data_IF_952966488565
#
_entry.id   IF_952966488565
#
_cell.length_a   1.000
_cell.length_b   1.000
_cell.length_c   1.000
_cell.angle_alpha   90.00
_cell.angle_beta   90.00
_cell.angle_gamma   90.00
#
_symmetry.space_group_name_H-M   'P 1'
#
loop_
_entity.id
_entity.type
_entity.pdbx_description
1 polymer ?
#
# COMPACT_ATOMS: atom_id res chain seq x y z
N UNK A 1 -5.17 -17.67 -2.22
CA UNK A 1 -3.71 -16.74 -3.79
C UNK A 1 -2.61 -16.28 -2.67
N UNK A 2 -1.60 -16.00 -3.06
CA UNK A 2 -0.47 -15.18 -2.23
C UNK A 2 -0.78 -13.69 -2.57
N UNK A 3 -1.04 -12.61 -1.99
CA UNK A 3 -1.43 -11.57 -2.69
C UNK A 3 -0.22 -10.59 -2.08
N UNK A 4 0.46 -10.00 -2.56
CA UNK A 4 1.72 -9.10 -2.43
C UNK A 4 1.02 -7.80 -2.62
N UNK A 5 0.69 -6.54 -1.99
CA UNK A 5 -0.34 -5.55 -2.19
C UNK A 5 1.03 -4.72 -0.57
N UNK A 6 1.91 -3.93 -1.42
CA UNK A 6 2.92 -3.03 -0.69
C UNK A 6 3.44 -1.67 -0.90
N UNK A 7 3.19 -0.78 -0.52
CA UNK A 7 4.32 0.54 -1.39
C UNK A 7 5.75 0.10 -1.02
N UNK A 8 6.42 0.85 -1.44
CA UNK A 8 8.04 0.44 -1.39
C UNK A 8 8.59 1.70 -0.49
N UNK A 9 7.82 2.59 0.51
CA UNK A 9 8.33 2.87 1.44
C UNK A 9 7.82 2.65 2.49
N UNK A 10 8.74 1.96 3.59
CA UNK A 10 8.33 1.62 5.18
C UNK A 10 6.86 1.93 5.75
N UNK A 11 6.13 3.01 5.06
CA UNK A 11 5.13 3.10 5.51
C UNK A 11 4.11 3.98 4.40
N UNK A 12 2.92 3.68 4.36
CA UNK A 12 1.93 4.45 3.52
C UNK A 12 1.83 5.82 3.86
N UNK A 13 1.61 6.76 2.65
CA UNK A 13 1.15 8.50 3.38
C UNK A 13 -0.11 8.64 4.29
N UNK A 14 -0.97 7.44 4.54
CA UNK A 14 -2.29 7.30 5.23
C UNK A 14 -1.90 7.01 6.54
N UNK A 15 -0.82 6.51 6.83
CA UNK A 15 -0.86 6.29 8.64
C UNK A 15 0.16 7.53 9.14
N UNK A 16 0.62 8.23 8.06
CA UNK A 16 1.21 9.66 8.34
C UNK A 16 -0.21 10.64 9.02
N UNK A 17 -0.99 10.35 7.75
CA UNK A 17 -1.91 11.49 7.91
C UNK A 17 -3.40 10.94 9.17
N UNK A 18 -3.16 9.98 9.54
CA UNK A 18 -3.86 9.15 11.14
C UNK A 18 -2.79 9.78 12.25
N UNK A 19 -1.30 9.55 11.89
CA UNK A 19 -0.59 10.55 13.09
C UNK A 19 -0.99 11.74 13.37
N UNK A 20 -1.28 12.65 12.14
CA UNK A 20 -1.29 14.19 11.85
C UNK A 20 -2.77 14.35 12.72
N UNK A 21 -3.85 13.65 12.21
CA UNK A 21 -5.22 13.54 13.23
C UNK A 21 -5.45 13.48 14.29
N UNK A 22 -4.25 12.40 14.91
CA UNK A 22 -3.85 12.13 16.24
C UNK A 22 -3.23 12.87 17.29
N UNK A 23 -2.62 13.67 16.38
CA UNK A 23 -1.25 14.14 17.03
C UNK A 23 -0.31 13.17 17.87
N UNK A 24 -0.20 12.12 16.89
CA UNK A 24 0.53 11.10 17.66
C UNK A 24 1.90 11.33 16.75
N UNK A 25 3.30 11.32 17.64
CA UNK A 25 4.56 10.63 17.21
C UNK A 25 4.71 9.86 15.86
N UNK A 26 5.53 9.51 15.04
CA UNK A 26 5.84 8.71 14.38
C UNK A 26 7.24 8.27 14.78
N UNK A 27 7.50 6.91 14.24
CA UNK A 27 9.09 6.02 14.06
C UNK A 27 9.94 7.24 13.62
N UNK A 28 11.22 7.53 13.74
CA UNK A 28 12.32 7.67 13.30
C UNK A 28 12.66 7.10 11.78
N UNK A 29 12.90 6.10 11.49
CA UNK A 29 12.65 5.22 10.72
C UNK A 29 11.52 5.35 9.21
N UNK A 30 10.25 6.11 9.55
CA UNK A 30 9.68 6.44 8.57
C UNK A 30 9.49 7.48 7.82
N UNK A 31 10.16 8.68 7.83
CA UNK A 31 10.20 9.74 7.07
C UNK A 31 11.35 10.86 7.53
N UNK A 32 11.68 11.26 6.69
CA UNK A 32 12.79 12.51 7.03
C UNK A 32 12.09 13.93 6.73
N UNK A 33 12.07 15.41 6.89
CA UNK A 33 11.64 16.44 6.73
C UNK A 33 12.25 16.69 5.40
N UNK A 34 12.01 17.61 4.72
CA UNK A 34 12.35 18.70 3.63
C UNK A 34 13.97 18.79 3.52
N UNK A 35 14.65 18.94 4.81
CA UNK A 35 16.22 18.70 4.81
C UNK A 35 16.98 17.34 4.76
N UNK A 36 16.25 16.12 4.78
CA UNK A 36 16.45 15.06 4.50
C UNK A 36 16.98 14.27 5.94
N UNK A 37 16.13 15.40 7.20
CA UNK A 37 16.68 14.75 8.31
C UNK A 37 15.34 13.78 9.03
N UNK A 38 15.88 12.69 9.73
CA UNK A 38 14.94 11.61 10.43
C UNK A 38 13.60 12.45 11.22
N UNK A 39 12.62 12.22 11.16
CA UNK A 39 11.59 13.23 12.09
C UNK A 39 10.36 12.45 12.92
N UNK A 40 10.42 12.82 13.71
CA UNK A 40 9.08 11.73 14.67
C UNK A 40 8.08 13.05 14.62
N UNK A 41 7.99 14.34 13.66
CA UNK A 41 6.80 14.89 13.40
C UNK A 41 6.22 14.45 12.44
N UNK A 42 4.49 13.63 12.34
CA UNK A 42 4.22 13.06 11.23
C UNK A 42 3.57 14.43 9.98
N UNK A 43 3.65 15.85 10.10
CA UNK A 43 3.57 16.41 9.35
C UNK A 43 5.05 17.08 8.52
N UNK A 44 5.76 17.34 9.45
CA UNK A 44 7.17 17.09 8.85
C UNK A 44 7.49 16.16 7.64
N UNK A 45 7.46 14.92 8.35
CA UNK A 45 7.67 13.55 7.72
C UNK A 45 6.40 13.50 6.45
N UNK A 46 5.12 13.88 6.16
CA UNK A 46 4.34 14.36 5.60
C UNK A 46 4.52 15.07 3.81
N UNK A 47 5.08 16.45 4.38
CA UNK A 47 5.87 17.49 3.62
C UNK A 47 7.21 16.94 3.32
N UNK A 48 7.54 16.12 3.77
CA UNK A 48 9.12 15.64 3.34
C UNK A 48 9.27 14.15 2.42
N UNK A 49 9.91 13.48 2.77
CA UNK A 49 10.61 12.54 2.21
C UNK A 49 10.27 10.73 2.80
N UNK A 50 9.68 10.19 2.18
CA UNK A 50 9.20 8.71 3.13
C UNK A 50 10.51 7.95 3.09
N UNK A 51 10.95 7.18 4.11
CA UNK A 51 12.03 6.21 3.57
C UNK A 51 11.59 4.75 3.22
N UNK A 52 12.77 4.88 2.22
CA UNK A 52 12.65 3.10 1.39
C UNK A 52 12.66 1.89 2.38
N UNK A 53 11.31 0.79 2.14
CA UNK A 53 11.21 -0.81 2.67
C UNK A 53 12.71 -1.37 2.60
N UNK A 54 13.45 -1.53 3.78
CA UNK A 54 14.69 -2.30 3.44
C UNK A 54 16.29 -1.46 3.26
N UNK A 55 15.48 0.25 3.46
CA UNK A 55 16.80 1.24 3.22
C UNK A 55 17.19 0.90 1.81
N UNK A 56 18.42 0.96 1.37
CA UNK A 56 19.31 1.37 -0.05
C UNK A 56 18.44 0.08 -1.09
N UNK A 57 18.24 -1.25 -0.20
CA UNK A 57 17.87 -2.42 -1.12
C UNK A 57 16.53 -2.13 -2.24
N UNK A 58 15.28 -1.76 -1.28
CA UNK A 58 13.94 -1.14 -1.02
C UNK A 58 14.28 -0.21 -2.07
N UNK A 59 14.82 1.03 -1.76
CA UNK A 59 15.19 2.27 -3.12
C UNK A 59 15.49 1.64 -4.23
N UNK A 60 16.33 0.26 -4.52
CA UNK A 60 17.16 0.02 -5.58
C UNK A 60 15.80 -0.36 -6.42
N UNK A 61 14.71 -1.12 -5.51
CA UNK A 61 13.70 -2.14 -5.98
C UNK A 61 12.38 -1.15 -6.51
N UNK A 62 12.71 0.67 -5.83
CA UNK A 62 11.56 1.58 -6.59
C UNK A 62 12.23 1.97 -8.10
N UNK A 63 13.72 2.14 -7.84
CA UNK A 63 14.18 2.49 -9.15
C UNK A 63 13.70 1.25 -10.31
N UNK A 64 14.18 0.17 -10.09
CA UNK A 64 13.73 -1.21 -11.13
C UNK A 64 12.06 -0.37 -11.62
N UNK A 65 10.91 -0.41 -10.80
CA UNK A 65 9.81 -0.29 -11.23
C UNK A 65 9.65 1.19 -11.33
N UNK A 66 10.14 2.34 -11.44
CA UNK A 66 9.91 3.45 -11.86
C UNK A 66 10.57 3.28 -13.78
N UNK A 67 11.79 2.29 -13.72
CA UNK A 67 12.19 2.70 -15.23
C UNK A 67 10.93 1.88 -15.92
N UNK A 68 10.39 0.02 -15.60
CA UNK A 68 9.44 -0.38 -15.53
C UNK A 68 8.27 0.30 -16.15
N UNK A 69 7.97 1.18 -15.00
CA UNK A 69 6.25 2.11 -15.15
C UNK A 69 6.30 3.22 -16.21
N UNK A 70 7.72 3.90 -15.90
CA UNK A 70 7.61 5.40 -16.19
C UNK A 70 8.35 5.20 -17.34
N UNK A 71 9.68 5.22 -17.68
CA UNK A 71 10.73 5.02 -18.45
C UNK A 71 10.56 4.68 -20.29
N UNK A 72 10.21 2.94 -19.65
CA UNK A 72 10.27 1.87 -20.82
C UNK A 72 8.61 2.03 -21.54
N UNK A 73 7.73 2.89 -20.87
CA UNK A 73 6.31 3.57 -21.06
C UNK A 73 5.82 4.61 -21.86
N UNK A 74 7.07 5.13 -21.83
CA UNK A 74 7.01 6.44 -22.44
C UNK A 74 6.48 7.37 -21.52
N UNK A 75 6.20 7.42 -19.83
CA UNK A 75 5.48 8.08 -18.80
C UNK A 75 6.13 8.94 -18.10
N UNK A 76 6.23 9.95 -17.24
CA UNK A 76 6.72 10.79 -16.43
C UNK A 76 7.16 9.25 -15.31
N UNK A 77 8.37 9.93 -15.08
CA UNK A 77 9.00 8.97 -13.78
C UNK A 77 9.46 10.37 -12.91
N UNK A 78 9.96 9.77 -11.47
CA UNK A 78 10.56 10.46 -10.51
C UNK A 78 9.97 12.17 -10.46
N UNK A 79 10.50 13.34 -9.84
CA UNK A 79 10.08 14.10 -9.87
C UNK A 79 8.76 14.54 -11.31
N UNK A 80 9.37 14.21 -12.11
CA UNK A 80 8.34 14.40 -13.46
C UNK A 80 6.78 14.11 -13.24
N UNK A 81 6.63 12.90 -12.33
CA UNK A 81 5.04 12.55 -12.24
C UNK A 81 4.61 13.78 -10.85
N UNK A 82 3.62 13.89 -11.78
CA UNK A 82 2.67 15.54 -10.89
C UNK A 82 1.81 14.92 -9.96
N UNK A 83 1.99 15.06 -8.78
CA UNK A 83 1.32 15.43 -7.51
C UNK A 83 -0.45 15.67 -7.77
N UNK A 84 -1.46 14.74 -8.11
CA UNK A 84 -2.79 14.90 -8.78
C UNK A 84 -3.41 15.69 -7.11
N UNK A 85 -3.31 15.44 -5.80
CA UNK A 85 -3.83 15.66 -4.88
C UNK A 85 -3.41 17.59 -4.56
N UNK A 86 -2.21 18.20 -5.15
CA UNK A 86 -1.62 19.25 -4.76
C UNK A 86 -2.26 20.23 -6.57
N UNK A 87 -2.43 19.56 -7.51
CA UNK A 87 -2.24 20.18 -9.02
C UNK A 87 -3.72 19.34 -9.21
N UNK A 88 -4.80 19.35 -9.29
CA UNK A 88 -5.81 18.29 -9.99
C UNK A 88 -6.18 18.72 -10.92
N UNK A 89 -5.19 20.36 -11.48
CA UNK A 89 -6.08 20.39 -13.41
C UNK A 89 -5.01 19.87 -13.97
N UNK A 90 -4.25 19.65 -14.12
CA UNK A 90 -3.37 18.65 -14.95
C UNK A 90 -2.99 17.13 -14.93
N UNK A 91 -2.77 16.68 -15.80
CA UNK A 91 -2.83 14.58 -15.50
C UNK A 91 -1.12 14.83 -14.56
N UNK A 92 -1.15 13.77 -13.82
CA UNK A 92 -0.16 13.45 -13.37
C UNK A 92 0.82 12.42 -13.89
N UNK A 93 0.10 12.06 -15.19
CA UNK A 93 0.91 11.04 -15.94
C UNK A 93 1.90 10.05 -15.18
N UNK A 94 1.05 9.14 -13.94
CA UNK A 94 1.59 7.83 -13.47
C UNK A 94 1.34 6.88 -14.63
N UNK A 95 1.82 6.00 -14.82
CA UNK A 95 1.87 5.04 -15.84
C UNK A 95 2.22 3.50 -14.55
N UNK A 96 1.51 2.76 -15.28
CA UNK A 96 1.51 1.17 -14.73
C UNK A 96 2.11 0.28 -15.70
N UNK A 97 3.01 -1.25 -15.03
CA UNK A 97 3.08 -2.05 -16.10
C UNK A 97 1.80 -3.42 -15.47
N UNK A 98 1.70 -3.75 -16.31
CA UNK A 98 0.94 -5.26 -15.90
C UNK A 98 1.47 -6.44 -16.60
N UNK A 99 2.30 -7.31 -15.81
CA UNK A 99 2.72 -8.65 -16.25
C UNK A 99 1.62 -9.64 -16.14
N UNK A 100 1.79 -10.56 -17.13
CA UNK A 100 1.00 -12.00 -16.71
C UNK A 100 2.21 -12.95 -17.26
N UNK A 101 2.56 -14.17 -16.34
CA UNK A 101 2.93 -15.32 -16.37
C UNK A 101 1.94 -16.90 -16.76
N UNK A 102 2.06 -17.31 -17.95
CA UNK A 102 1.41 -18.25 -17.76
C UNK A 102 1.75 -19.74 -17.35
N UNK A 103 1.65 -19.85 -16.42
CA UNK A 103 2.10 -20.93 -15.07
C UNK A 103 2.64 -22.43 -15.72
N UNK A 104 1.60 -22.38 -16.29
CA UNK A 104 0.68 -23.94 -17.34
C UNK A 104 1.89 -24.25 -18.52
N UNK A 105 3.02 -23.43 -18.49
CA UNK A 105 3.93 -23.13 -19.82
C UNK A 105 5.10 -23.59 -19.26
N UNK A 106 5.07 -23.83 -17.97
CA UNK A 106 6.03 -23.42 -17.05
C UNK A 106 6.44 -25.32 -16.52
N UNK A 107 4.83 -25.49 -15.92
CA UNK A 107 4.93 -26.73 -15.45
C UNK A 107 3.28 -27.65 -15.30
N UNK A 108 2.64 -28.39 -15.12
CA UNK A 108 1.39 -28.98 -15.15
C UNK A 108 0.54 -27.95 -13.80
N UNK A 109 -0.61 -27.69 -14.14
CA UNK A 109 -1.81 -26.96 -13.05
C UNK A 109 -1.52 -27.46 -11.69
N UNK A 110 -1.66 -29.12 -11.85
CA UNK A 110 -1.76 -29.79 -10.76
C UNK A 110 -0.09 -29.85 -9.88
N UNK A 111 0.97 -29.88 -10.57
CA UNK A 111 2.39 -29.33 -9.86
C UNK A 111 2.44 -28.36 -8.95
N UNK A 112 1.68 -27.26 -9.87
CA UNK A 112 1.88 -25.75 -9.12
C UNK A 112 1.04 -25.79 -7.83
N UNK A 113 -0.06 -26.13 -7.69
CA UNK A 113 -0.74 -26.45 -7.13
C UNK A 113 -0.67 -27.22 -5.77
N UNK A 114 0.44 -28.67 -6.13
CA UNK A 114 0.49 -28.94 -5.14
C UNK A 114 2.11 -28.35 -4.60
N UNK A 115 2.73 -27.52 -5.00
CA UNK A 115 4.08 -27.01 -4.71
C UNK A 115 3.55 -25.73 -3.85
N UNK A 116 2.32 -24.72 -4.01
CA UNK A 116 2.01 -23.90 -3.38
C UNK A 116 1.59 -24.26 -2.44
N UNK A 117 0.74 -25.19 -2.17
CA UNK A 117 0.21 -25.58 -1.12
C UNK A 117 1.11 -26.48 -0.19
N UNK A 118 2.45 -26.91 -0.33
CA UNK A 118 3.53 -27.66 0.13
C UNK A 118 4.00 -26.22 0.44
N UNK A 119 4.63 -25.17 0.22
CA UNK A 119 5.37 -24.00 0.25
C UNK A 119 4.79 -23.28 1.45
N UNK A 120 2.95 -23.10 1.10
CA UNK A 120 2.12 -22.36 2.46
C UNK A 120 2.50 -22.93 3.35
N UNK A 121 2.24 -23.97 3.74
CA UNK A 121 2.18 -25.18 4.87
C UNK A 121 3.29 -25.16 5.50
N UNK A 122 4.43 -25.31 4.53
CA UNK A 122 5.86 -24.85 5.80
C UNK A 122 5.97 -24.15 5.91
N UNK A 123 5.74 -23.00 5.28
CA UNK A 123 5.61 -21.33 5.99
C UNK A 123 4.96 -21.17 7.51
N UNK A 124 3.74 -21.92 7.22
CA UNK A 124 2.66 -21.96 8.63
C UNK A 124 3.57 -22.79 9.75
N UNK A 125 4.06 -24.07 9.14
CA UNK A 125 4.78 -24.72 10.14
C UNK A 125 6.29 -23.98 10.97
N UNK A 126 6.88 -23.11 10.66
CA UNK A 126 7.97 -22.37 11.00
C UNK A 126 7.33 -21.86 12.68
N UNK A 127 8.13 -22.10 13.73
CA UNK A 127 7.97 -21.82 14.91
C UNK A 127 7.81 -20.39 14.93
N UNK A 128 7.49 -19.75 15.45
CA UNK A 128 7.11 -17.92 15.94
C UNK A 128 7.39 -17.86 17.95
N UNK A 129 8.41 -16.86 17.60
CA UNK A 129 8.45 -16.17 19.31
C UNK A 129 7.29 -16.17 19.98
N UNK A 130 6.19 -15.86 19.03
CA UNK A 130 4.75 -15.33 19.66
C UNK A 130 3.85 -16.60 19.78
N UNK A 131 4.14 -17.51 19.47
CA UNK A 131 3.27 -18.73 19.46
C UNK A 131 2.11 -18.75 18.60
N UNK A 132 2.26 -17.44 17.53
CA UNK A 132 1.04 -17.21 16.69
C UNK A 132 1.66 -17.35 15.04
N UNK A 133 0.80 -18.60 14.27
CA UNK A 133 1.07 -18.57 13.16
C UNK A 133 1.78 -17.66 12.19
N UNK A 134 2.91 -17.65 11.08
CA UNK A 134 2.81 -16.78 10.21
C UNK A 134 1.78 -16.44 9.43
N UNK A 135 1.46 -15.24 9.02
CA UNK A 135 0.49 -14.81 7.94
C UNK A 135 1.11 -14.33 6.90
N UNK A 136 0.70 -15.00 5.84
CA UNK A 136 0.92 -14.66 4.34
C UNK A 136 0.81 -13.65 3.67
N UNK A 137 1.01 -13.06 2.83
CA UNK A 137 0.56 -11.84 2.04
C UNK A 137 -0.86 -12.05 1.75
N UNK A 138 -1.68 -10.68 1.68
CA UNK A 138 -3.16 -10.82 1.53
C UNK A 138 -4.14 -11.66 2.42
N UNK A 139 -3.71 -12.45 3.69
CA UNK A 139 -4.38 -13.46 4.71
C UNK A 139 -5.27 -11.88 5.32
N UNK A 140 -4.79 -11.38 5.88
CA UNK A 140 -5.09 -10.33 6.81
C UNK A 140 -6.01 -9.58 6.14
N UNK A 141 -6.07 -8.93 4.58
CA UNK A 141 -7.00 -8.31 4.23
C UNK A 141 -7.81 -9.39 4.09
N UNK A 142 -8.15 -10.36 3.05
CA UNK A 142 -8.76 -11.76 2.94
C UNK A 142 -9.88 -11.64 4.39
N UNK A 143 -8.97 -11.90 5.49
CA UNK A 143 -9.64 -11.62 6.80
C UNK A 143 -10.49 -10.68 7.21
N UNK A 144 -10.15 -9.48 7.06
CA UNK A 144 -10.82 -8.68 7.23
C UNK A 144 -11.83 -8.44 6.27
N UNK A 145 -11.88 -8.26 4.89
CA UNK A 145 -12.94 -8.72 4.00
C UNK A 145 -14.12 -9.70 4.21
N UNK A 146 -13.53 -10.52 5.15
CA UNK A 146 -15.01 -11.47 5.04
C UNK A 146 -15.76 -11.11 6.27
N UNK A 147 -14.95 -10.10 7.70
CA UNK A 147 -15.59 -10.26 8.39
C UNK A 147 -16.36 -8.72 8.22
N UNK A 148 -15.77 -7.47 7.07
CA UNK A 148 -16.73 -6.77 6.79
C UNK A 148 -18.23 -6.90 6.06
N UNK A 149 -17.66 -7.89 5.05
CA UNK A 149 -19.24 -8.52 4.60
C UNK A 149 -19.90 -8.89 5.21
N UNK A 150 -20.02 -9.11 6.53
CA UNK A 150 -20.32 -9.87 7.80
C UNK A 150 -20.98 -8.82 8.67
N UNK A 151 -20.27 -7.87 9.33
CA UNK A 151 -21.13 -6.72 9.99
C UNK A 151 -20.55 -5.44 9.34
N UNK A 152 -20.45 -4.86 8.51
CA UNK A 152 -20.34 -4.23 7.85
C UNK A 152 -18.93 -3.37 8.02
N UNK A 153 -19.23 -2.10 7.01
CA UNK A 153 -17.57 -1.06 7.44
C UNK A 153 -17.40 -0.70 8.35
N UNK A 154 -16.84 -0.59 9.60
CA UNK A 154 -17.05 0.80 10.58
C UNK A 154 -16.80 1.90 10.49
N UNK A 155 -17.21 2.58 10.06
CA UNK A 155 -17.06 4.40 10.16
C UNK A 155 -16.82 5.30 10.81
N UNK A 156 -15.78 6.15 11.57
CA UNK A 156 -15.72 6.67 12.18
C UNK A 156 -16.83 8.15 12.16
N UNK A 157 -17.99 8.46 13.20
CA UNK A 157 -18.69 9.46 12.63
C UNK A 157 -18.54 10.52 12.29
N UNK A 158 -17.29 11.15 12.27
CA UNK A 158 -16.74 12.35 11.68
C UNK A 158 -16.84 12.25 10.19
N UNK A 159 -16.34 11.18 9.45
CA UNK A 159 -16.24 10.74 8.02
C UNK A 159 -18.00 9.95 7.69
N UNK A 160 -18.22 9.43 8.31
CA UNK A 160 -19.76 9.66 8.07
C UNK A 160 -20.58 10.54 7.72
N UNK A 161 -20.46 11.98 8.77
CA UNK A 161 -21.25 13.17 8.36
C UNK A 161 -21.12 14.01 7.19
N UNK A 162 -19.16 13.26 6.66
CA UNK A 162 -18.49 13.93 6.00
C UNK A 162 -19.07 13.63 4.32
N UNK A 163 -19.42 12.26 4.61
CA UNK A 163 -19.85 11.06 3.23
C UNK A 163 -21.39 12.15 3.26
N UNK A 164 -22.31 12.09 4.15
CA UNK A 164 -23.43 12.19 3.97
C UNK A 164 -23.27 14.17 3.31
N UNK A 165 -22.94 14.81 3.85
CA UNK A 165 -22.38 16.15 3.23
C UNK A 165 -22.26 16.14 1.61
N UNK A 166 -21.20 15.33 1.72
CA UNK A 166 -20.97 15.05 -0.05
C UNK A 166 -22.11 14.19 -0.85
N UNK A 167 -22.73 13.39 -0.54
CA UNK A 167 -24.01 12.93 -0.90
C UNK A 167 -24.52 14.10 -0.90
N UNK A 168 -25.09 14.93 -0.24
CA UNK A 168 -26.10 15.68 -0.50
C UNK A 168 -25.66 17.06 -1.41
N UNK A 169 -24.27 17.45 -1.28
CA UNK A 169 -23.81 18.06 -2.32
C UNK A 169 -23.87 18.00 -3.80
N UNK A 170 -23.64 16.61 -4.24
CA UNK A 170 -23.92 16.04 -5.50
C UNK A 170 -25.34 15.52 -5.57
N UNK A 171 -26.18 15.55 -4.83
CA UNK A 171 -27.64 15.19 -5.17
C UNK A 171 -27.60 13.57 -5.54
N UNK A 172 -27.01 12.86 -4.53
CA UNK A 172 -26.77 11.02 -4.06
C UNK A 172 -28.12 10.91 -3.75
N UNK A 173 -28.58 10.13 -4.26
CA UNK A 173 -30.17 9.28 -3.48
C UNK A 173 -29.28 7.87 -2.61
N UNK A 174 -28.00 8.37 -1.91
CA UNK A 174 -27.09 6.74 -1.33
C UNK A 174 -27.67 7.24 0.00
N UNK A 175 -28.71 5.88 0.84
CA UNK A 175 -28.06 5.72 2.25
C UNK A 175 -26.92 5.21 2.70
N UNK A 176 -26.43 5.92 3.51
CA UNK A 176 -25.15 5.37 4.03
C UNK A 176 -25.17 4.59 5.01
#
# INVERSE_FOLDING_TARGET
>A
PFMLDMALSVVGGGRLKMAIAKGEKIPLDWATDKDGIPTDDPQKGFDGYFLPVGGFKGLGMAYAIDILCGVLTGGAFQNHIRNMFKDPTEPSRTCHMFLAVDVSRLMGEEEIRRRMTEYRDYIRSIPTVSGKPLVLPGEIEAACMRERLQNGIPLPESLYAELESLAKQYQLSVRL
#
